data_IF_946696537725
#
_entry.id   IF_946696537725
#
_cell.length_a   1.000
_cell.length_b   1.000
_cell.length_c   1.000
_cell.angle_alpha   90.00
_cell.angle_beta   90.00
_cell.angle_gamma   90.00
#
_symmetry.space_group_name_H-M   'P 1'
#
loop_
_entity.id
_entity.type
_entity.pdbx_description
1 polymer ?
#
# COMPACT_ATOMS: atom_id res chain seq x y z
N UNK A 1 4.82 14.38 -0.26
CA UNK A 1 3.89 13.46 -1.35
C UNK A 1 2.45 13.94 -1.62
N UNK A 2 1.33 13.89 -0.83
CA UNK A 2 0.15 14.37 -0.82
C UNK A 2 -0.21 15.78 -0.82
N UNK A 3 0.68 16.72 -0.83
CA UNK A 3 0.34 17.98 -1.65
C UNK A 3 0.86 18.24 -2.85
N UNK A 4 1.92 17.52 -3.41
CA UNK A 4 1.82 17.40 -4.49
C UNK A 4 0.95 16.74 -5.41
N UNK A 5 0.18 15.58 -4.59
CA UNK A 5 -0.53 15.03 -5.54
C UNK A 5 -1.97 15.94 -5.76
N UNK A 6 -1.90 16.80 -3.90
CA UNK A 6 -3.18 17.46 -4.72
C UNK A 6 -3.17 18.84 -5.67
N UNK A 7 -1.71 19.28 -5.68
CA UNK A 7 -1.86 20.22 -6.53
C UNK A 7 -1.72 19.82 -8.03
N UNK A 8 -1.59 18.29 -8.11
CA UNK A 8 -1.65 17.70 -9.68
C UNK A 8 -2.76 17.80 -10.02
N UNK A 9 -4.14 18.01 -9.16
CA UNK A 9 -5.63 17.67 -9.56
C UNK A 9 -6.11 15.92 -9.00
N UNK A 10 -4.93 15.02 -8.49
CA UNK A 10 -5.51 14.11 -7.69
C UNK A 10 -6.90 14.50 -6.45
N UNK A 11 -7.70 13.89 -7.20
CA UNK A 11 -9.15 13.60 -6.16
C UNK A 11 -9.52 12.38 -5.71
N UNK A 12 -8.85 11.59 -4.97
CA UNK A 12 -8.70 10.64 -4.08
C UNK A 12 -10.44 10.13 -3.27
N UNK A 13 -11.56 9.47 -3.73
CA UNK A 13 -12.70 9.16 -3.19
C UNK A 13 -12.04 9.01 -1.41
N UNK A 14 -11.37 8.51 -1.16
CA UNK A 14 -10.25 7.94 0.44
C UNK A 14 -9.08 7.49 -0.02
N UNK A 15 -8.31 8.09 1.20
CA UNK A 15 -6.88 8.39 0.94
C UNK A 15 -6.89 7.07 2.11
N UNK A 16 -6.01 6.19 1.92
CA UNK A 16 -5.70 4.97 2.88
C UNK A 16 -3.85 5.47 3.49
N UNK A 17 -4.02 4.92 4.73
CA UNK A 17 -2.40 5.40 5.26
C UNK A 17 -2.04 3.90 6.84
N UNK A 18 -1.20 3.44 6.70
CA UNK A 18 -0.65 2.82 7.85
C UNK A 18 -0.39 3.85 9.10
N UNK A 19 -0.26 3.22 10.32
CA UNK A 19 -0.21 3.75 11.64
C UNK A 19 1.09 4.42 11.77
N UNK A 20 1.93 4.59 10.64
CA UNK A 20 3.34 5.38 10.71
C UNK A 20 2.89 6.88 10.22
N UNK A 21 1.92 6.66 9.42
CA UNK A 21 1.40 8.01 8.78
C UNK A 21 -0.21 8.59 9.10
N UNK A 22 -0.07 7.94 10.65
CA UNK A 22 -1.74 8.49 11.16
C UNK A 22 -1.19 9.63 12.42
N UNK A 23 0.30 10.19 12.17
CA UNK A 23 0.59 11.77 13.29
C UNK A 23 -0.21 13.07 12.75
N UNK A 24 -0.44 13.29 13.64
CA UNK A 24 -1.29 14.61 13.81
C UNK A 24 -1.16 15.82 12.48
N UNK A 25 0.11 16.02 12.09
CA UNK A 25 0.88 16.83 11.02
C UNK A 25 -0.17 15.90 9.42
N UNK A 26 -0.03 14.88 9.64
CA UNK A 26 -0.63 14.02 8.24
C UNK A 26 -2.01 14.07 8.26
N UNK A 27 -2.70 13.80 9.33
CA UNK A 27 -4.43 14.33 9.91
C UNK A 27 -4.92 14.97 9.29
N UNK A 28 -4.26 16.33 9.90
CA UNK A 28 -4.76 18.06 9.23
C UNK A 28 -4.03 17.95 7.91
N UNK A 29 -3.36 17.81 7.55
CA UNK A 29 -3.28 17.91 6.05
C UNK A 29 -4.23 17.00 5.21
N UNK A 30 -4.50 16.04 5.00
CA UNK A 30 -5.24 15.21 4.49
C UNK A 30 -6.68 16.23 4.90
N UNK A 31 -7.07 16.66 6.17
CA UNK A 31 -8.47 17.55 6.07
C UNK A 31 -8.39 19.02 5.08
N UNK A 32 -7.47 19.69 4.43
CA UNK A 32 -7.44 20.62 3.86
C UNK A 32 -7.85 20.73 2.82
N UNK A 33 -7.65 19.48 1.60
CA UNK A 33 -8.40 18.95 0.35
C UNK A 33 -9.76 18.52 0.95
N UNK A 34 -10.26 18.17 1.95
CA UNK A 34 -11.43 17.50 2.39
C UNK A 34 -11.78 15.49 1.40
N UNK A 35 -10.49 15.65 1.74
CA UNK A 35 -10.49 14.20 1.28
C UNK A 35 -10.62 13.12 2.60
N UNK A 36 -11.80 12.01 2.50
CA UNK A 36 -12.24 11.22 3.27
C UNK A 36 -10.57 10.15 3.52
N UNK A 37 -10.94 9.76 4.46
CA UNK A 37 -9.15 8.88 5.03
C UNK A 37 -10.25 7.87 5.68
N UNK A 38 -9.16 6.47 5.64
CA UNK A 38 -9.01 5.20 6.57
C UNK A 38 -7.66 5.07 6.97
N UNK A 39 -7.53 5.09 8.39
CA UNK A 39 -5.98 5.07 8.65
C UNK A 39 -6.42 4.16 9.86
N UNK A 40 -4.59 3.34 9.81
CA UNK A 40 -4.61 2.22 11.38
C UNK A 40 -4.18 3.15 12.67
N UNK A 41 -5.34 2.98 14.17
CA UNK A 41 -4.53 3.66 14.36
C UNK A 41 -3.50 2.80 15.41
N UNK A 42 -2.26 3.03 16.28
CA UNK A 42 -1.39 2.80 17.02
C UNK A 42 -2.25 2.13 18.47
N UNK A 43 -1.87 1.09 18.98
CA UNK A 43 -2.97 0.67 20.38
C UNK A 43 -2.67 1.43 21.23
N UNK A 44 -1.90 2.13 21.06
CA UNK A 44 -1.31 3.48 22.53
C UNK A 44 -1.85 4.50 21.91
N UNK A 45 -2.54 4.93 21.03
CA UNK A 45 -3.20 6.03 20.43
C UNK A 45 -3.82 6.91 21.68
N UNK A 46 -3.86 7.80 22.19
CA UNK A 46 -5.17 8.50 22.94
C UNK A 46 -5.96 9.39 22.11
N UNK A 47 -7.37 8.54 22.63
CA UNK A 47 -8.64 9.24 22.36
C UNK A 47 -9.74 9.18 23.58
N UNK A 48 -10.76 9.87 23.35
CA UNK A 48 -11.71 10.18 24.23
C UNK A 48 -13.20 9.92 23.91
N UNK A 49 -13.55 8.70 24.09
CA UNK A 49 -14.80 8.51 24.08
C UNK A 49 -16.58 8.83 24.39
N UNK A 50 -16.01 8.92 25.64
CA UNK A 50 -17.18 9.77 26.77
C UNK A 50 -17.36 11.35 26.94
N UNK A 51 -16.27 11.75 26.28
CA UNK A 51 -16.01 13.29 26.45
C UNK A 51 -15.10 13.51 27.76
N UNK A 52 -15.22 12.60 28.73
CA UNK A 52 -14.62 12.83 30.37
C UNK A 52 -12.95 12.85 30.23
N UNK A 53 -12.51 11.57 29.93
CA UNK A 53 -10.67 11.21 30.07
C UNK A 53 -10.37 10.43 28.68
N UNK A 54 -8.97 10.91 28.46
CA UNK A 54 -8.44 10.43 27.09
C UNK A 54 -7.78 9.28 27.99
N UNK A 55 -8.24 8.35 26.70
CA UNK A 55 -7.55 6.44 27.24
C UNK A 55 -6.95 6.35 26.25
N UNK A 56 -5.80 5.27 26.16
CA UNK A 56 -5.47 4.44 25.05
C UNK A 56 -7.14 3.63 23.87
N UNK A 57 -6.35 3.73 22.46
CA UNK A 57 -7.73 3.03 21.41
C UNK A 57 -7.81 1.56 21.91
N UNK A 58 -7.20 0.87 22.69
CA UNK A 58 -6.88 -0.50 22.89
C UNK A 58 -7.65 -0.40 24.23
N UNK A 59 -7.45 0.22 24.99
CA UNK A 59 -8.59 0.16 26.31
C UNK A 59 -10.17 1.45 26.19
N UNK A 60 -10.83 1.22 25.12
CA UNK A 60 -11.28 2.22 24.91
C UNK A 60 -12.62 0.93 24.45
N UNK A 61 -13.80 1.17 24.57
CA UNK A 61 -14.70 0.24 24.35
C UNK A 61 -15.20 0.73 22.43
N UNK A 62 -14.75 -0.10 21.98
CA UNK A 62 -14.97 0.69 20.55
C UNK A 62 -15.47 -0.95 19.63
N UNK A 63 -16.59 -0.56 19.32
CA UNK A 63 -17.61 -1.69 18.54
C UNK A 63 -16.87 -1.96 16.65
N UNK A 64 -17.42 -2.71 16.40
CA UNK A 64 -17.35 -3.46 15.46
C UNK A 64 -17.38 -2.49 14.12
N UNK A 65 -18.87 -1.75 14.39
CA UNK A 65 -19.55 -1.11 13.56
C UNK A 65 -19.19 0.23 13.33
N UNK A 66 -18.28 0.70 14.42
CA UNK A 66 -17.64 1.78 14.77
C UNK A 66 -18.35 2.65 15.48
N UNK A 67 -17.45 3.28 16.59
CA UNK A 67 -17.43 4.27 17.70
C UNK A 67 -17.05 5.40 17.80
N UNK A 68 -17.49 6.45 17.51
CA UNK A 68 -17.38 8.05 17.68
C UNK A 68 -16.78 8.36 18.77
N UNK A 69 -15.12 9.05 18.64
CA UNK A 69 -14.46 9.16 19.79
C UNK A 69 -13.98 10.63 19.14
N UNK A 70 -13.21 11.39 20.22
CA UNK A 70 -12.78 12.58 19.89
C UNK A 70 -11.07 12.37 20.22
N UNK A 71 -10.32 12.76 18.67
CA UNK A 71 -9.08 12.76 18.90
C UNK A 71 -8.39 13.91 19.36
N UNK A 72 -7.86 13.77 20.50
CA UNK A 72 -7.13 15.25 21.02
C UNK A 72 -6.24 16.24 20.05
N UNK A 73 -6.81 17.32 19.82
CA UNK A 73 -6.13 18.15 19.15
C UNK A 73 -6.27 17.73 17.20
N UNK A 74 -7.44 17.48 16.92
CA UNK A 74 -8.10 17.02 15.71
C UNK A 74 -9.61 17.13 15.70
N UNK A 75 -9.86 16.49 16.82
CA UNK A 75 -11.65 16.70 16.76
C UNK A 75 -11.96 14.78 16.41
N UNK A 76 -13.47 14.91 16.10
CA UNK A 76 -14.23 13.96 16.20
C UNK A 76 -14.01 12.71 15.38
N UNK A 77 -13.46 11.77 15.34
CA UNK A 77 -12.86 10.75 14.54
C UNK A 77 -14.45 9.32 14.57
N UNK A 78 -14.61 8.41 13.79
CA UNK A 78 -15.32 7.39 13.74
C UNK A 78 -14.20 6.04 14.23
N UNK A 79 -13.92 5.38 14.71
CA UNK A 79 -12.99 4.35 15.01
C UNK A 79 -13.24 2.98 14.90
N UNK A 80 -13.01 2.05 14.41
CA UNK A 80 -13.69 1.19 13.90
C UNK A 80 -12.50 -0.34 15.05
N UNK A 81 -13.36 -1.53 15.74
CA UNK A 81 -12.42 -2.28 16.21
C UNK A 81 -12.23 -3.83 15.07
N UNK A 82 -11.59 -3.86 14.64
CA UNK A 82 -11.65 -5.19 13.84
C UNK A 82 -10.32 -6.34 14.79
N UNK A 83 -10.96 -7.69 14.82
CA UNK A 83 -10.26 -8.61 15.12
C UNK A 83 -9.92 -9.24 14.06
N UNK A 84 -8.69 -9.91 14.00
CA UNK A 84 -8.06 -10.77 12.74
C UNK A 84 -8.54 -12.26 13.61
N UNK A 85 -8.39 -12.77 12.29
CA UNK A 85 -8.24 -14.73 12.33
C UNK A 85 -7.68 -15.02 13.35
N UNK A 86 -6.35 -14.64 13.44
CA UNK A 86 -5.45 -15.10 14.81
C UNK A 86 -5.42 -14.24 15.85
N UNK A 87 -6.55 -14.00 16.40
CA UNK A 87 -6.65 -13.18 17.58
C UNK A 87 -6.48 -11.35 17.39
N UNK A 88 -5.71 -11.24 16.75
CA UNK A 88 -5.12 -9.81 16.65
C UNK A 88 -6.00 -8.92 16.37
N UNK A 89 -5.77 -7.50 17.18
CA UNK A 89 -6.71 -6.81 17.49
C UNK A 89 -6.66 -4.91 16.65
N UNK A 90 -7.02 -5.19 15.49
CA UNK A 90 -6.67 -3.71 15.00
C UNK A 90 -7.72 -2.41 15.41
N UNK A 91 -6.90 -1.19 15.18
CA UNK A 91 -8.20 -0.11 15.20
C UNK A 91 -7.90 0.64 13.98
N UNK A 92 -9.03 0.69 12.86
CA UNK A 92 -9.14 1.95 11.98
C UNK A 92 -9.89 3.23 12.22
N UNK A 93 -9.37 4.54 11.63
CA UNK A 93 -10.02 5.48 11.90
C UNK A 93 -10.22 6.42 11.10
N UNK A 94 -11.50 6.48 10.89
CA UNK A 94 -12.38 7.66 9.34
C UNK A 94 -12.37 8.93 10.04
N UNK A 95 -12.42 9.71 9.45
CA UNK A 95 -13.50 11.70 9.26
C UNK A 95 -14.73 11.39 8.76
N UNK A 96 -14.86 10.35 7.94
CA UNK A 96 -16.12 10.55 7.44
C UNK A 96 -17.20 9.52 8.82
N UNK A 97 -18.53 10.34 8.95
CA UNK A 97 -19.00 9.96 10.10
C UNK A 97 -20.10 8.72 9.50
N UNK A 98 -20.14 9.15 8.34
CA UNK A 98 -21.19 7.65 7.23
C UNK A 98 -20.49 6.54 7.25
N UNK A 99 -19.63 6.66 7.46
CA UNK A 99 -18.70 4.99 6.53
C UNK A 99 -19.32 3.70 7.84
N UNK A 100 -19.43 3.14 7.28
CA UNK A 100 -19.97 1.80 7.37
C UNK A 100 -19.20 0.49 7.74
N UNK A 101 -19.66 -0.26 7.84
CA UNK A 101 -18.08 -1.85 7.82
C UNK A 101 -17.88 -1.95 6.25
N UNK A 102 -18.99 -2.06 5.26
CA UNK A 102 -19.15 -2.54 4.14
C UNK A 102 -18.04 -1.50 3.33
N UNK A 103 -18.52 -0.08 3.34
CA UNK A 103 -17.81 1.39 2.83
C UNK A 103 -16.53 0.85 3.40
N UNK A 104 -15.91 0.46 4.54
CA UNK A 104 -14.74 0.58 5.51
C UNK A 104 -13.86 -0.95 4.26
N UNK A 105 -15.00 -1.81 4.27
CA UNK A 105 -14.13 -3.48 3.64
C UNK A 105 -13.49 -2.99 2.50
N UNK A 106 -14.11 -2.29 1.13
CA UNK A 106 -13.88 -2.32 0.01
C UNK A 106 -12.23 -0.88 -0.03
N UNK A 107 -12.10 -0.12 0.78
CA UNK A 107 -10.82 0.50 0.57
C UNK A 107 -9.85 -0.21 1.20
N UNK A 108 -9.98 -0.95 2.55
CA UNK A 108 -8.92 -2.31 3.08
C UNK A 108 -8.81 -3.13 1.97
N UNK A 109 -9.81 -3.65 1.04
CA UNK A 109 -8.72 -4.57 0.12
C UNK A 109 -7.65 -3.77 -0.49
N UNK A 110 -8.08 -2.64 -0.73
CA UNK A 110 -7.02 -2.28 -1.87
C UNK A 110 -5.71 -1.50 -1.27
N UNK A 111 -5.45 -1.45 0.18
CA UNK A 111 -4.35 -1.71 0.62
C UNK A 111 -3.53 -2.64 0.58
N UNK A 112 -4.25 -4.28 0.73
CA UNK A 112 -3.38 -5.31 -0.16
C UNK A 112 -2.76 -5.19 -1.39
N UNK A 113 -3.49 -4.90 -2.31
CA UNK A 113 -2.79 -4.56 -4.02
C UNK A 113 -1.59 -3.96 -3.94
N UNK A 114 -1.72 -2.96 -2.32
CA UNK A 114 -0.49 -1.90 -2.37
C UNK A 114 0.70 -2.70 -2.35
N UNK A 115 0.58 -3.48 -1.27
CA UNK A 115 1.35 -4.67 -0.54
C UNK A 115 1.87 -5.97 -1.65
N UNK A 116 1.12 -6.26 -2.39
CA UNK A 116 1.23 -6.97 -3.75
C UNK A 116 2.32 -6.41 -4.96
N UNK A 117 1.46 -5.28 -4.91
CA UNK A 117 2.72 -4.24 -5.81
C UNK A 117 4.04 -4.06 -5.18
N UNK A 118 4.15 -4.09 -4.65
CA UNK A 118 5.43 -3.79 -3.39
C UNK A 118 5.97 -4.82 -3.67
N UNK A 119 5.34 -6.14 -3.15
CA UNK A 119 6.16 -7.87 -3.35
C UNK A 119 6.50 -7.89 -4.70
N UNK A 120 5.73 -7.52 -5.65
CA UNK A 120 5.78 -8.42 -7.60
C UNK A 120 7.38 -6.93 -7.50
N UNK A 121 7.22 -5.77 -7.20
CA UNK A 121 8.00 -5.07 -8.15
C UNK A 121 9.91 -5.70 -7.44
N UNK A 122 9.08 -5.95 -5.94
CA UNK A 122 10.71 -6.40 -5.21
C UNK A 122 11.40 -7.39 -6.14
N UNK A 123 10.29 -8.49 -6.31
CA UNK A 123 10.57 -10.18 -6.31
C UNK A 123 11.04 -10.60 -7.74
N UNK A 124 9.99 -9.92 -8.84
CA UNK A 124 10.19 -10.11 -10.64
C UNK A 124 11.11 -8.89 -10.95
N UNK A 125 11.09 -8.22 -10.26
CA UNK A 125 11.34 -6.89 -11.31
C UNK A 125 13.06 -5.80 -10.51
N UNK A 126 13.39 -6.65 -9.32
CA UNK A 126 14.51 -6.39 -8.80
C UNK A 126 14.72 -4.93 -8.56
N UNK A 127 13.68 -4.15 -8.06
CA UNK A 127 13.53 -2.75 -7.53
C UNK A 127 14.85 -2.55 -6.68
N UNK A 128 15.27 -3.84 -5.55
CA UNK A 128 16.09 -3.39 -4.36
C UNK A 128 17.09 -3.90 -4.71
N UNK A 129 18.05 -4.02 -5.98
CA UNK A 129 19.18 -4.86 -6.44
C UNK A 129 20.10 -3.49 -6.87
N UNK A 130 19.21 -2.36 -7.20
CA UNK A 130 20.41 -1.01 -7.47
C UNK A 130 21.54 -0.67 -6.47
N UNK A 131 22.70 -1.13 -6.93
CA UNK A 131 23.51 -1.03 -6.51
C UNK A 131 24.45 0.88 -6.36
N UNK A 132 23.73 1.31 -7.00
CA UNK A 132 23.78 2.97 -7.67
C UNK A 132 23.88 4.04 -6.39
N UNK A 133 24.61 5.18 -6.15
CA UNK A 133 24.48 5.80 -5.04
C UNK A 133 23.88 7.04 -5.92
N UNK A 134 24.22 7.39 -7.09
CA UNK A 134 23.49 8.81 -7.78
C UNK A 134 22.29 8.36 -7.96
N UNK A 135 21.53 10.04 -7.46
CA UNK A 135 20.26 9.88 -7.93
C UNK A 135 19.33 9.74 -8.75
N UNK A 136 19.89 10.21 -10.13
CA UNK A 136 19.31 9.93 -11.45
C UNK A 136 19.36 8.26 -11.72
N UNK A 137 20.11 7.83 -11.47
CA UNK A 137 20.65 6.38 -12.01
C UNK A 137 19.37 5.48 -10.79
N UNK A 138 19.12 5.67 -9.80
CA UNK A 138 18.48 4.90 -9.00
C UNK A 138 17.12 5.82 -9.46
N UNK A 139 16.72 6.32 -9.91
CA UNK A 139 15.15 6.75 -10.00
C UNK A 139 14.88 6.17 -12.15
N UNK A 140 15.87 6.29 -12.26
CA UNK A 140 15.97 5.41 -13.39
C UNK A 140 15.81 3.91 -13.31
N UNK A 141 16.61 3.34 -12.66
CA UNK A 141 16.60 2.00 -12.00
C UNK A 141 15.32 1.64 -11.58
N UNK A 142 14.31 2.33 -10.69
CA UNK A 142 12.97 2.17 -10.51
C UNK A 142 12.50 2.44 -11.14
N UNK A 143 12.33 3.24 -11.92
CA UNK A 143 11.21 3.89 -13.12
C UNK A 143 11.60 2.45 -14.12
N UNK A 144 12.69 1.84 -14.90
CA UNK A 144 12.36 0.63 -15.21
C UNK A 144 12.38 -0.58 -14.73
N UNK A 145 12.17 -0.37 -13.16
CA UNK A 145 11.21 -1.74 -12.14
C UNK A 145 9.75 -1.55 -12.61
N UNK A 146 8.98 -0.32 -12.12
CA UNK A 146 7.86 -0.09 -12.44
C UNK A 146 7.78 -0.38 -14.14
N UNK A 147 8.31 -0.19 -15.14
CA UNK A 147 8.19 -0.45 -16.37
C UNK A 147 7.87 -1.81 -16.50
N UNK A 148 9.25 -2.85 -16.77
CA UNK A 148 8.99 -3.93 -16.19
C UNK A 148 7.67 -5.09 -15.12
N UNK A 149 7.21 -4.32 -14.41
CA UNK A 149 5.60 -4.57 -13.15
C UNK A 149 4.69 -4.88 -14.01
N UNK A 150 4.97 -3.40 -14.97
CA UNK A 150 3.53 -3.18 -15.72
C UNK A 150 3.43 -3.93 -16.74
N UNK A 151 4.72 -4.17 -17.61
CA UNK A 151 4.76 -5.61 -18.47
C UNK A 151 4.42 -6.83 -18.26
N UNK A 152 4.54 -7.29 -16.81
CA UNK A 152 3.84 -8.27 -16.39
C UNK A 152 2.40 -8.61 -15.68
N UNK A 153 1.92 -7.26 -15.86
CA UNK A 153 0.62 -7.00 -15.37
C UNK A 153 -0.32 -7.17 -16.61
N UNK A 154 0.14 -6.79 -18.11
CA UNK A 154 -0.24 -6.40 -19.08
C UNK A 154 -0.33 -8.17 -19.59
N UNK A 155 0.80 -8.89 -19.25
CA UNK A 155 0.73 -10.14 -19.76
C UNK A 155 -0.30 -11.12 -18.99
N UNK A 156 -0.44 -10.76 -17.87
CA UNK A 156 -1.75 -11.47 -16.53
C UNK A 156 -2.87 -11.03 -17.22
N UNK A 157 -3.29 -10.04 -17.83
CA UNK A 157 -4.17 -9.78 -17.88
C UNK A 157 -4.71 -10.13 -19.97
N UNK A 158 -3.53 -10.60 -20.43
CA UNK A 158 -4.01 -11.13 -21.45
C UNK A 158 -4.21 -12.29 -21.63
N UNK A 159 -3.41 -13.15 -20.89
CA UNK A 159 -3.43 -14.57 -20.90
C UNK A 159 -3.73 -15.35 -19.50
N UNK A 160 -3.74 -14.40 -18.39
CA UNK A 160 -4.12 -15.14 -17.45
C UNK A 160 -3.07 -15.98 -16.49
N UNK A 161 -2.07 -15.84 -17.09
CA UNK A 161 -0.53 -16.38 -16.40
C UNK A 161 -0.27 -15.17 -14.66
N UNK A 162 0.16 -15.91 -14.09
CA UNK A 162 0.94 -15.39 -12.77
C UNK A 162 1.85 -14.54 -13.53
N UNK A 163 2.38 -13.93 -12.81
CA UNK A 163 3.10 -12.85 -12.73
C UNK A 163 4.67 -14.09 -12.75
N UNK A 164 4.92 -14.90 -11.35
CA UNK A 164 5.64 -15.55 -11.76
C UNK A 164 5.56 -16.81 -12.97
N UNK A 165 4.87 -17.49 -13.06
CA UNK A 165 4.61 -18.00 -14.48
C UNK A 165 5.03 -17.52 -15.56
N UNK A 166 5.05 -15.65 -15.98
CA UNK A 166 5.32 -15.28 -17.02
C UNK A 166 6.76 -15.21 -16.78
N UNK A 167 7.37 -14.51 -15.80
CA UNK A 167 8.62 -14.50 -15.49
C UNK A 167 9.46 -15.92 -16.13
N UNK A 168 8.83 -16.91 -15.50
CA UNK A 168 9.69 -18.44 -15.85
C UNK A 168 9.31 -18.95 -17.52
N UNK A 169 8.31 -17.89 -17.83
CA UNK A 169 8.61 -18.86 -19.84
C UNK A 169 9.11 -17.42 -20.09
N UNK A 170 9.16 -16.44 -19.76
CA UNK A 170 10.39 -15.69 -20.78
C UNK A 170 11.43 -15.64 -20.60
N UNK A 171 11.96 -16.65 -19.11
CA UNK A 171 13.31 -16.94 -19.13
C UNK A 171 13.78 -18.19 -19.56
N UNK A 172 12.84 -19.16 -19.83
CA UNK A 172 12.50 -20.50 -20.52
C UNK A 172 12.73 -20.31 -21.82
N UNK A 173 11.73 -19.28 -22.80
CA UNK A 173 11.74 -18.97 -23.85
C UNK A 173 12.97 -18.56 -24.35
N UNK A 174 13.53 -17.02 -23.88
CA UNK A 174 15.05 -17.06 -23.92
C UNK A 174 16.03 -17.70 -23.93
N UNK A 175 16.19 -19.11 -22.98
CA UNK A 175 16.89 -19.83 -22.84
C UNK A 175 17.04 -20.48 -23.78
N UNK A 176 16.07 -21.18 -24.50
CA UNK A 176 15.43 -22.29 -25.61
C UNK A 176 15.96 -21.20 -27.38
N UNK A 177 15.50 -19.97 -27.01
CA UNK A 177 16.10 -19.25 -28.32
C UNK A 177 17.52 -19.37 -28.54
N UNK A 178 18.32 -19.23 -27.51
CA UNK A 178 20.03 -19.16 -27.32
C UNK A 178 20.14 -20.21 -27.39
N UNK A 179 20.00 -21.45 -27.18
CA UNK A 179 20.35 -22.79 -27.77
C UNK A 179 20.10 -23.30 -28.80
N UNK A 180 18.97 -22.90 -29.63
CA UNK A 180 18.53 -23.12 -30.60
C UNK A 180 19.58 -22.21 -31.90
N UNK A 181 19.81 -20.85 -31.16
CA UNK A 181 21.09 -19.96 -32.11
C UNK A 181 22.14 -19.50 -31.36
N UNK A 182 22.87 -19.85 -31.09
CA UNK A 182 23.59 -19.53 -29.61
C UNK A 182 24.51 -18.34 -30.61
N UNK A 183 24.82 -17.05 -29.88
CA UNK A 183 25.00 -15.91 -30.10
C UNK A 183 26.96 -15.81 -29.70
N UNK A 184 27.01 -16.41 -28.85
CA UNK A 184 28.51 -17.26 -28.96
C UNK A 184 28.96 -18.11 -28.76
N UNK A 185 29.90 -18.31 -29.90
CA UNK A 185 30.44 -20.07 -30.36
C UNK A 185 31.82 -20.04 -28.96
N UNK A 186 31.81 -20.88 -27.83
CA UNK A 186 33.19 -20.93 -27.53
C UNK A 186 34.34 -21.30 -28.43
N UNK A 187 35.36 -20.81 -29.04
CA UNK A 187 36.25 -21.10 -29.58
C UNK A 187 36.61 -23.12 -29.14
N UNK A 188 36.64 -23.89 -29.45
CA UNK A 188 37.33 -25.31 -29.58
C UNK A 188 38.49 -24.60 -28.98
N UNK A 189 39.28 -25.21 -27.69
CA UNK A 189 40.33 -25.50 -27.86
C UNK A 189 40.66 -26.79 -28.39
N UNK A 190 41.21 -26.98 -29.20
CA UNK A 190 41.87 -28.12 -29.67
C UNK A 190 43.14 -28.79 -28.72
#
# INVERSE_FOLDING_TARGET
MLCKAHKRGFKPECVLSDSWFAGMKNLRLLRSPEWKRLTRLRCNRSVNPDGKKNIAVLSADISESGTRVHLKGYGFIKVFRIVARNGDIEHRATDDPDMDELRRLQPADFSRTIEEYHRGIRQFCGVGRSQVRIAEAQRNHIGLAIRAFLRFEVVNLKTGYSRFEAEMRIIRDAIRAYLANPVYVLASTA
#
